data_IF_392206961642
#
_entry.id   IF_392206961642
#
_cell.length_a   1.000
_cell.length_b   1.000
_cell.length_c   1.000
_cell.angle_alpha   90.00
_cell.angle_beta   90.00
_cell.angle_gamma   90.00
#
_symmetry.space_group_name_H-M   'P 1'
#
loop_
_entity.id
_entity.type
_entity.pdbx_description
1 polymer ?
#
# COMPACT_ATOMS: atom_id res chain seq x y z
N UNK A 1 -3.07 -13.68 -1.73
CA UNK A 1 -3.60 -12.51 -2.51
C UNK A 1 -2.76 -12.10 -3.34
N UNK A 2 -3.12 -11.76 -4.33
CA UNK A 2 -2.68 -11.89 -5.46
C UNK A 2 -2.00 -10.42 -5.97
N UNK A 3 -0.78 -10.24 -6.38
CA UNK A 3 -0.87 -8.73 -6.90
C UNK A 3 -0.08 -8.34 -8.25
N UNK A 4 0.20 -7.62 -8.66
CA UNK A 4 0.57 -7.37 -9.95
C UNK A 4 1.92 -8.45 -10.23
N UNK A 5 2.80 -8.52 -9.21
CA UNK A 5 3.86 -8.98 -9.13
C UNK A 5 3.38 -10.65 -9.47
N UNK A 6 2.54 -10.98 -8.55
CA UNK A 6 2.23 -12.65 -8.75
C UNK A 6 1.59 -12.85 -10.22
N UNK A 7 1.04 -11.68 -10.46
CA UNK A 7 0.00 -11.84 -11.64
C UNK A 7 1.76 -11.87 -12.70
N UNK A 8 2.35 -11.38 -12.93
CA UNK A 8 3.88 -11.55 -13.77
C UNK A 8 4.31 -13.06 -13.67
N UNK A 9 4.75 -13.39 -12.52
CA UNK A 9 5.12 -15.06 -12.53
C UNK A 9 3.58 -15.82 -12.85
N UNK A 10 2.44 -15.63 -12.88
CA UNK A 10 1.56 -16.46 -13.29
C UNK A 10 1.49 -16.39 -14.60
N UNK A 11 1.45 -15.34 -15.56
CA UNK A 11 1.27 -15.20 -16.86
C UNK A 11 -0.17 -14.34 -16.90
N UNK A 12 -0.20 -13.63 -17.24
CA UNK A 12 -1.03 -12.26 -17.18
C UNK A 12 -2.48 -12.77 -17.61
N UNK A 13 -2.25 -13.37 -19.06
CA UNK A 13 -3.34 -14.29 -19.27
C UNK A 13 -3.74 -14.95 -18.63
N UNK A 14 -3.47 -15.50 -17.91
CA UNK A 14 -4.14 -16.52 -17.26
C UNK A 14 -4.78 -16.24 -16.14
N UNK A 15 -5.00 -14.82 -15.91
CA UNK A 15 -5.24 -14.15 -14.81
C UNK A 15 -6.38 -13.09 -14.78
N UNK A 16 -6.61 -12.89 -16.39
CA UNK A 16 -7.27 -12.16 -17.29
C UNK A 16 -8.92 -12.78 -16.69
N UNK A 17 -10.08 -11.69 -16.03
CA UNK A 17 -10.75 -10.90 -15.40
C UNK A 17 -11.07 -11.56 -14.01
N UNK A 18 -10.26 -11.83 -12.91
CA UNK A 18 -10.04 -12.70 -12.03
C UNK A 18 -10.39 -11.20 -10.94
N UNK A 19 -10.78 -11.30 -9.89
CA UNK A 19 -10.59 -9.82 -9.35
C UNK A 19 -9.55 -10.18 -8.18
N UNK A 20 -9.09 -9.33 -7.44
CA UNK A 20 -8.59 -8.85 -5.94
C UNK A 20 -9.38 -7.82 -5.64
N UNK A 21 -8.88 -7.85 -3.70
CA UNK A 21 -9.11 -7.18 -3.00
C UNK A 21 -7.43 -6.27 -2.59
N UNK A 22 -7.28 -5.34 -2.29
CA UNK A 22 -6.01 -4.79 -1.95
C UNK A 22 -5.91 -3.56 -1.50
N UNK A 23 -4.86 -3.09 -0.56
CA UNK A 23 -5.10 -1.68 -0.10
C UNK A 23 -4.08 -1.37 -1.29
N UNK A 24 -4.01 -1.16 -2.44
CA UNK A 24 -2.71 -1.05 -3.45
C UNK A 24 -3.28 -1.81 -4.92
N UNK A 25 -3.19 -0.33 -5.69
CA UNK A 25 -2.59 -1.26 -7.38
C UNK A 25 -1.95 -0.51 -7.92
N UNK A 26 -0.88 -0.82 -8.39
CA UNK A 26 0.21 0.38 -9.35
C UNK A 26 -0.48 1.31 -10.65
N UNK A 27 -2.02 0.94 -10.68
CA UNK A 27 -2.59 1.44 -11.85
C UNK A 27 -3.01 2.92 -10.97
N UNK A 28 -3.32 3.12 -9.90
CA UNK A 28 -3.64 4.00 -9.11
C UNK A 28 -2.90 5.48 -9.81
N UNK A 29 -3.99 6.20 -9.75
CA UNK A 29 -3.53 7.59 -10.63
C UNK A 29 -3.39 8.70 -9.18
N UNK A 30 -2.26 9.11 -8.86
CA UNK A 30 -2.38 9.93 -7.91
C UNK A 30 -0.11 10.49 -8.04
N UNK A 31 0.35 11.61 -7.41
CA UNK A 31 1.52 11.82 -7.90
C UNK A 31 2.20 11.21 -6.99
N UNK A 32 2.09 10.52 -5.52
CA UNK A 32 3.00 9.71 -4.69
C UNK A 32 3.33 8.69 -5.49
N UNK A 33 1.87 8.19 -6.22
CA UNK A 33 2.33 6.86 -6.79
C UNK A 33 2.87 6.37 -8.26
N UNK A 34 2.54 7.80 -8.67
CA UNK A 34 3.16 8.28 -9.55
C UNK A 34 5.16 8.04 -10.06
N UNK A 35 5.46 8.84 -8.63
CA UNK A 35 6.65 8.81 -8.22
C UNK A 35 6.98 7.54 -7.87
N UNK A 36 6.39 7.10 -7.20
CA UNK A 36 6.74 5.83 -6.71
C UNK A 36 7.19 4.60 -7.61
N UNK A 37 6.34 4.65 -8.48
CA UNK A 37 6.15 3.56 -9.75
C UNK A 37 7.46 3.29 -10.65
N UNK A 38 7.96 5.28 -11.10
CA UNK A 38 9.02 5.49 -11.78
C UNK A 38 10.16 5.21 -11.36
N UNK A 39 10.18 5.52 -9.84
CA UNK A 39 11.57 5.52 -9.22
C UNK A 39 11.84 3.69 -9.03
N UNK A 40 10.73 3.05 -8.76
CA UNK A 40 10.64 1.61 -8.73
C UNK A 40 11.17 1.01 -10.10
N UNK A 41 10.61 0.95 -11.03
CA UNK A 41 11.11 0.86 -12.89
C UNK A 41 12.55 1.60 -13.08
N UNK A 42 13.06 2.77 -12.52
CA UNK A 42 14.23 3.64 -12.96
C UNK A 42 15.36 2.51 -12.11
N UNK A 43 14.97 2.12 -11.16
CA UNK A 43 15.90 1.24 -10.33
C UNK A 43 16.05 -0.39 -10.64
N UNK A 44 14.88 -1.27 -10.93
CA UNK A 44 14.60 -2.44 -10.90
C UNK A 44 14.36 -2.75 -12.36
N UNK A 45 14.29 -1.91 -13.62
CA UNK A 45 13.80 -2.20 -14.92
C UNK A 45 12.62 -1.62 -14.96
N UNK A 46 12.41 -1.23 -17.01
CA UNK A 46 11.31 -0.77 -17.27
C UNK A 46 10.23 -1.59 -17.12
N UNK A 47 10.17 -2.74 -17.41
CA UNK A 47 9.05 -3.63 -17.33
C UNK A 47 8.69 -4.42 -15.63
N UNK A 48 9.42 -4.21 -14.60
CA UNK A 48 8.75 -4.34 -13.48
C UNK A 48 7.83 -3.79 -13.12
N UNK A 49 6.70 -4.83 -12.50
CA UNK A 49 5.76 -4.25 -12.16
C UNK A 49 6.38 -4.17 -10.15
N UNK A 50 5.05 -3.36 -9.40
CA UNK A 50 5.13 -3.18 -8.03
C UNK A 50 3.48 -3.76 -8.03
N UNK A 51 3.51 -4.01 -6.25
CA UNK A 51 2.21 -4.65 -5.68
C UNK A 51 2.55 -4.28 -4.61
N UNK A 52 0.94 -4.58 -3.60
CA UNK A 52 0.61 -3.87 -2.40
C UNK A 52 1.20 -4.26 -1.11
N UNK A 53 2.09 -5.11 -1.02
CA UNK A 53 3.13 -5.99 -0.38
C UNK A 53 4.52 -5.15 -0.61
N UNK A 54 4.67 -5.01 -1.52
CA UNK A 54 6.30 -3.81 -1.73
C UNK A 54 5.57 -2.18 -1.71
N UNK A 55 4.73 -1.62 -1.73
CA UNK A 55 4.31 -0.62 -0.94
C UNK A 55 4.10 -0.04 0.24
N UNK A 56 3.53 -0.98 0.96
CA UNK A 56 3.31 -1.43 2.59
C UNK A 56 4.62 -1.21 3.29
N UNK A 57 5.57 -2.28 2.59
CA UNK A 57 6.76 -2.11 2.66
C UNK A 57 7.60 -0.98 2.88
N UNK A 58 7.72 -0.08 1.68
CA UNK A 58 8.29 0.75 1.08
C UNK A 58 7.63 2.24 2.27
N UNK A 59 6.06 2.27 2.48
CA UNK A 59 5.59 3.66 3.39
C UNK A 59 5.77 2.57 5.09
N UNK A 60 5.95 1.52 5.14
CA UNK A 60 6.70 1.27 6.84
C UNK A 60 7.81 1.99 7.11
N UNK A 61 8.97 1.94 6.11
CA UNK A 61 9.93 2.74 6.14
C UNK A 61 9.61 4.07 6.62
N UNK A 62 8.91 4.65 5.49
CA UNK A 62 8.97 6.66 6.42
C UNK A 62 7.70 6.48 7.36
N UNK A 63 7.05 5.95 7.71
CA UNK A 63 5.92 5.75 8.90
C UNK A 63 6.84 5.36 9.81
N UNK A 64 8.04 4.53 10.30
CA UNK A 64 8.65 4.57 11.06
C UNK A 64 9.72 6.24 11.40
N UNK A 65 10.60 6.26 10.28
CA UNK A 65 10.94 7.71 10.02
C UNK A 65 10.83 8.73 10.99
N UNK A 66 9.29 8.96 10.22
CA UNK A 66 8.45 10.01 10.79
C UNK A 66 8.47 9.50 13.04
N UNK A 67 7.81 8.64 12.84
CA UNK A 67 7.68 8.40 14.08
C UNK A 67 9.29 9.06 15.28
N UNK A 68 10.38 8.12 14.57
CA UNK A 68 11.36 7.99 15.28
C UNK A 68 11.98 9.89 15.09
N UNK A 69 11.64 10.68 14.19
CA UNK A 69 11.74 12.42 14.35
C UNK A 69 10.61 12.85 15.07
N UNK A 70 9.71 12.66 15.33
CA UNK A 70 8.70 13.20 16.53
C UNK A 70 9.30 12.44 18.04
N UNK A 71 10.00 11.71 17.84
CA UNK A 71 10.30 11.29 19.14
C UNK A 71 11.70 11.65 19.43
N UNK A 72 12.53 12.50 18.58
CA UNK A 72 13.93 12.84 19.07
C UNK A 72 14.45 11.53 18.87
N UNK A 73 14.06 10.24 18.96
CA UNK A 73 15.08 9.12 19.73
C UNK A 73 14.32 7.55 18.96
N UNK A 74 15.72 7.23 19.10
CA UNK A 74 15.19 5.33 18.29
C UNK A 74 14.87 5.02 19.35
N UNK A 75 14.50 4.95 20.68
CA UNK A 75 14.09 4.20 21.95
C UNK A 75 12.79 3.56 21.56
N UNK A 76 12.32 2.15 21.61
CA UNK A 76 11.32 1.70 21.38
C UNK A 76 10.00 2.55 21.66
N UNK A 77 9.80 2.40 22.93
CA UNK A 77 8.59 3.07 23.28
C UNK A 77 8.40 4.40 23.38
N UNK A 78 9.16 5.02 22.88
CA UNK A 78 8.84 6.56 22.68
C UNK A 78 8.61 6.69 21.18
N UNK A 79 9.27 5.82 19.90
CA UNK A 79 8.70 6.14 18.85
C UNK A 79 7.19 5.17 18.50
N UNK A 80 7.19 4.09 19.41
CA UNK A 80 5.86 3.71 19.27
C UNK A 80 4.79 5.03 20.00
N UNK A 81 4.95 5.24 21.14
CA UNK A 81 4.01 6.32 21.86
C UNK A 81 4.08 7.31 20.76
N UNK A 82 5.39 7.72 19.66
CA UNK A 82 4.97 8.86 19.14
C UNK A 82 4.35 8.74 17.39
N UNK A 83 3.98 7.28 17.08
CA UNK A 83 3.58 6.62 15.95
C UNK A 83 2.02 7.08 15.72
N UNK A 84 1.33 7.31 17.52
CA UNK A 84 -0.02 7.72 17.07
C UNK A 84 -0.49 8.70 16.64
N UNK A 85 -1.43 8.46 15.51
CA UNK A 85 -2.55 9.31 14.59
C UNK A 85 -1.07 10.11 13.26
N UNK A 86 -0.06 9.42 13.39
CA UNK A 86 0.94 10.16 12.47
C UNK A 86 0.13 9.81 10.72
N UNK A 87 0.28 10.58 9.93
CA UNK A 87 -0.47 10.44 8.82
C UNK A 87 0.47 10.28 7.32
N UNK A 88 0.59 9.79 6.58
CA UNK A 88 1.72 10.18 5.21
C UNK A 88 0.50 10.46 3.97
N UNK A 89 0.34 10.95 3.17
CA UNK A 89 0.05 10.64 1.57
C UNK A 89 1.10 9.37 1.12
N UNK A 90 0.58 8.59 1.19
CA UNK A 90 1.79 7.35 0.28
C UNK A 90 1.01 7.21 -0.45
N UNK A 91 1.72 6.08 -1.94
CA UNK A 91 1.06 5.96 -3.37
C UNK A 91 -0.30 5.19 -3.27
N UNK A 92 -0.54 4.86 -1.75
CA UNK A 92 -1.95 4.02 -1.80
C UNK A 92 -2.86 4.79 -1.62
N UNK A 93 -2.39 6.55 -1.46
CA UNK A 93 -3.72 7.38 -1.08
C UNK A 93 -2.75 7.99 0.40
N UNK A 94 -3.96 8.29 1.30
CA UNK A 94 -3.79 9.10 2.63
C UNK A 94 -3.41 7.52 3.41
N UNK A 95 -3.25 7.77 4.31
CA UNK A 95 -3.18 6.28 5.64
C UNK A 95 -2.65 6.81 6.70
N UNK A 96 -3.32 6.27 7.65
CA UNK A 96 -2.91 7.27 8.94
C UNK A 96 -2.84 5.92 10.13
N UNK A 97 -2.10 6.12 11.12
CA UNK A 97 -1.92 5.05 12.15
C UNK A 97 -3.08 5.72 12.90
N UNK A 98 -3.45 4.49 13.45
CA UNK A 98 -4.69 4.37 14.32
C UNK A 98 -4.38 4.46 16.09
N UNK A 99 -5.18 5.56 16.62
CA UNK A 99 -4.67 6.51 17.79
C UNK A 99 -4.20 5.36 19.30
N UNK A 100 -4.38 4.17 18.90
CA UNK A 100 -3.73 3.39 19.67
C UNK A 100 -3.98 1.95 19.59
N UNK A 101 -3.99 1.29 17.96
CA UNK A 101 -4.05 -0.01 18.35
C UNK A 101 -2.81 -0.28 17.00
N UNK A 102 -2.10 0.54 16.66
CA UNK A 102 -0.87 0.20 15.34
C UNK A 102 -1.44 -0.17 14.21
N UNK A 103 -2.38 -0.15 13.86
CA UNK A 103 -2.94 -0.39 12.33
C UNK A 103 -2.57 1.02 11.37
N UNK A 104 -3.13 0.34 10.51
CA UNK A 104 -3.34 1.51 9.78
C UNK A 104 -4.53 1.90 9.50
N UNK A 105 -5.00 2.99 8.73
CA UNK A 105 -6.45 3.43 8.43
C UNK A 105 -5.83 3.36 6.99
N UNK A 106 -6.84 2.69 6.41
CA UNK A 106 -6.57 2.33 5.00
C UNK A 106 -7.84 2.50 3.96
N UNK A 107 -7.90 2.71 2.45
CA UNK A 107 -8.70 2.33 1.69
C UNK A 107 -8.55 0.72 1.02
N UNK A 108 -9.70 0.51 0.68
CA UNK A 108 -9.92 -0.88 0.28
C UNK A 108 -10.79 -0.83 -0.69
N UNK A 109 -9.72 -1.79 -1.85
CA UNK A 109 -9.94 -1.75 -3.58
C UNK A 109 -10.27 -2.60 -4.33
N UNK A 110 -11.14 -3.02 -5.23
CA UNK A 110 -11.62 -3.98 -5.79
C UNK A 110 -11.21 -3.77 -7.83
N UNK A 111 -9.77 -4.57 -7.63
CA UNK A 111 -9.08 -4.57 -9.09
C UNK A 111 -9.98 -5.86 -9.83
N UNK A 112 -10.19 -5.79 -10.86
CA UNK A 112 -10.16 -6.75 -12.13
C UNK A 112 -8.55 -6.88 -13.03
N UNK A 113 -8.21 -7.74 -12.80
CA UNK A 113 -6.96 -8.22 -13.85
C UNK A 113 -7.23 -7.78 -15.45
N UNK A 114 -6.48 -7.52 -15.80
CA UNK A 114 -6.47 -7.17 -17.40
C UNK A 114 -5.33 -8.39 -17.92
N UNK A 115 -5.76 -8.28 -19.40
CA UNK A 115 -4.34 -9.39 -20.18
C UNK A 115 -3.28 -8.94 -19.90
N UNK A 116 -2.98 -7.85 -19.95
CA UNK A 116 -1.79 -6.77 -19.74
C UNK A 116 -1.30 -7.08 -17.97
N UNK A 117 -1.92 -7.55 -17.44
CA UNK A 117 -1.53 -7.84 -16.18
C UNK A 117 -1.45 -6.57 -15.41
N UNK A 118 -2.30 -5.52 -15.32
CA UNK A 118 -2.68 -4.66 -14.95
C UNK A 118 -3.81 -4.74 -14.32
N UNK A 119 -4.96 -3.94 -12.84
CA UNK A 119 -5.82 -4.34 -12.07
C UNK A 119 -6.41 -2.78 -12.83
N UNK A 120 -7.26 -3.64 -13.92
CA UNK A 120 -8.57 -2.13 -13.70
C UNK A 120 -9.38 -1.81 -12.29
N UNK A 121 -9.69 -0.57 -12.02
CA UNK A 121 -10.23 -0.07 -10.88
C UNK A 121 -11.61 -0.42 -10.33
N UNK A 122 -12.23 -1.24 -10.21
CA UNK A 122 -14.00 -1.46 -9.88
C UNK A 122 -14.51 -0.58 -8.43
N UNK A 123 -13.63 -0.73 -7.64
CA UNK A 123 -14.19 -0.25 -6.52
C UNK A 123 -12.81 -0.03 -6.06
N UNK A 124 -13.34 1.44 -5.09
CA UNK A 124 -12.48 2.07 -4.30
C UNK A 124 -13.72 2.27 -2.86
N UNK A 125 -13.75 1.98 -1.76
CA UNK A 125 -14.41 2.35 -0.48
C UNK A 125 -13.45 3.81 0.15
N UNK A 126 -14.17 4.49 0.79
CA UNK A 126 -13.55 5.49 1.86
C UNK A 126 -12.73 4.89 3.13
N UNK A 127 -11.95 5.52 3.51
CA UNK A 127 -10.71 5.43 4.38
C UNK A 127 -11.56 4.56 5.52
N UNK A 128 -11.38 3.67 5.96
CA UNK A 128 -11.60 2.30 6.40
C UNK A 128 -10.65 2.59 8.20
N UNK A 129 -11.46 2.56 9.15
CA UNK A 129 -10.93 2.74 10.55
C UNK A 129 -10.44 1.04 10.94
N UNK A 130 -9.11 0.69 11.08
CA UNK A 130 -9.10 -0.74 11.02
C UNK A 130 -9.42 -1.08 12.56
N UNK A 131 -9.95 -2.46 12.66
CA UNK A 131 -10.54 -3.44 13.64
C UNK A 131 -9.89 -4.33 13.13
N UNK A 132 -8.38 -4.17 14.37
CA UNK A 132 -7.98 -6.24 14.13
C UNK A 132 -8.69 -7.22 14.50
N UNK A 133 -9.72 -7.25 15.34
CA UNK A 133 -10.24 -8.10 16.23
C UNK A 133 -11.58 -7.83 15.93
N UNK A 134 -12.36 -7.91 14.73
CA UNK A 134 -13.53 -7.57 14.35
C UNK A 134 -14.55 -8.60 15.01
N UNK A 135 -15.65 -8.22 15.38
CA UNK A 135 -16.77 -9.57 15.94
C UNK A 135 -17.58 -9.43 14.88
N UNK A 136 -18.15 -11.04 15.08
CA UNK A 136 -19.09 -11.53 13.80
C UNK A 136 -20.73 -11.16 14.21
#
# INVERSE_FOLDING_TARGET
AVSEEEVSGIGSENTEGTLACMGYFQSLKNPANEKFVSAFKNKYGANRVTGDTLECAYIAVYLWSMAAEKAQSFDVEKVIAASSELEIDAPEGKVRFHKDNHHLWKYVRIGEFLADGQANMLYESPLIEPDPFPKL
#
